data_IF_557036811100
#
_entry.id   IF_557036811100
#
_cell.length_a   1.000
_cell.length_b   1.000
_cell.length_c   1.000
_cell.angle_alpha   90.00
_cell.angle_beta   90.00
_cell.angle_gamma   90.00
#
_symmetry.space_group_name_H-M   'P 1'
#
loop_
_entity.id
_entity.type
_entity.pdbx_description
1 polymer ?
#
# COMPACT_ATOMS: atom_id res chain seq x y z
N UNK A 1 -20.83 63.35 -3.99
CA UNK A 1 -20.90 63.38 -2.69
C UNK A 1 -19.28 62.42 -2.11
N UNK A 2 -18.59 62.84 -1.84
CA UNK A 2 -18.07 63.50 -0.76
C UNK A 2 -17.34 61.99 -0.10
N UNK A 3 -16.05 61.85 -0.69
CA UNK A 3 -14.57 61.95 -0.13
C UNK A 3 -14.24 60.70 0.61
N UNK A 4 -13.42 60.05 0.82
CA UNK A 4 -12.29 59.57 1.90
C UNK A 4 -11.22 58.66 1.10
N UNK A 5 -10.25 59.32 -0.05
CA UNK A 5 -9.30 59.15 -0.27
C UNK A 5 -8.11 59.29 1.18
N UNK A 6 -8.44 58.27 1.66
CA UNK A 6 -7.27 59.11 3.39
C UNK A 6 -6.00 58.49 2.84
N UNK A 7 -5.06 59.18 2.27
CA UNK A 7 -4.20 59.33 1.94
C UNK A 7 -3.13 58.09 2.77
N UNK A 8 -2.78 57.27 1.64
CA UNK A 8 -1.85 56.40 2.31
C UNK A 8 -0.32 56.95 2.69
N UNK A 9 -0.08 57.60 3.45
CA UNK A 9 0.70 58.24 4.40
C UNK A 9 1.63 56.84 4.62
N UNK A 10 2.67 56.88 4.33
CA UNK A 10 3.54 56.07 4.61
C UNK A 10 4.14 56.18 5.69
N UNK A 11 3.92 54.47 6.89
CA UNK A 11 4.27 54.83 8.26
C UNK A 11 5.50 53.84 8.37
N UNK A 12 6.12 54.29 7.72
CA UNK A 12 7.54 53.93 8.20
C UNK A 12 8.29 54.34 8.94
N UNK A 13 8.12 53.73 9.76
CA UNK A 13 9.01 54.22 11.62
C UNK A 13 7.91 54.17 12.66
N UNK A 14 6.48 53.84 12.28
CA UNK A 14 5.51 54.13 13.41
C UNK A 14 5.68 52.39 13.84
N UNK A 15 5.68 52.02 15.25
CA UNK A 15 5.53 51.35 16.08
C UNK A 15 3.57 50.54 15.79
N UNK A 16 3.80 49.31 15.86
CA UNK A 16 2.56 48.66 15.15
C UNK A 16 1.23 48.89 16.18
N UNK A 17 0.34 49.65 15.95
CA UNK A 17 -0.76 49.98 16.46
C UNK A 17 -1.88 48.86 17.01
N UNK A 18 -2.20 48.65 18.29
CA UNK A 18 -3.11 47.44 18.54
C UNK A 18 -4.24 47.09 17.19
N UNK A 19 -4.85 48.46 16.19
CA UNK A 19 -5.50 47.92 15.48
C UNK A 19 -4.70 46.97 14.04
N UNK A 20 -3.77 47.80 13.95
CA UNK A 20 -2.72 46.81 13.18
C UNK A 20 -2.79 45.61 13.29
N UNK A 21 -2.78 45.02 14.49
CA UNK A 21 -2.29 43.83 15.41
C UNK A 21 -3.39 42.96 15.07
N UNK A 22 -4.66 43.83 15.10
CA UNK A 22 -6.26 43.52 15.31
C UNK A 22 -6.47 42.73 14.04
N UNK A 23 -6.39 43.98 13.00
CA UNK A 23 -6.47 43.95 11.47
C UNK A 23 -5.70 42.63 10.91
N UNK A 24 -4.23 42.48 11.05
CA UNK A 24 -3.46 41.55 11.05
C UNK A 24 -3.80 39.93 11.81
N UNK A 25 -4.42 39.94 12.69
CA UNK A 25 -5.00 38.68 13.12
C UNK A 25 -6.35 38.18 12.59
N UNK A 26 -7.02 38.95 12.38
CA UNK A 26 -8.27 38.67 11.38
C UNK A 26 -8.00 38.51 9.95
N UNK A 27 -7.14 38.76 9.50
CA UNK A 27 -6.27 38.22 8.14
C UNK A 27 -6.24 36.28 8.31
N UNK A 28 -5.30 36.38 9.29
CA UNK A 28 -4.42 35.40 9.54
C UNK A 28 -5.79 34.27 9.86
N UNK A 29 -7.00 35.00 10.67
CA UNK A 29 -8.42 33.52 11.12
C UNK A 29 -8.86 33.48 9.45
N UNK A 30 -8.94 34.43 9.16
CA UNK A 30 -9.75 34.66 7.33
C UNK A 30 -9.07 33.39 6.82
N UNK A 31 -7.81 33.68 6.34
CA UNK A 31 -6.57 32.61 5.60
C UNK A 31 -6.97 31.07 6.13
N UNK A 32 -6.59 31.13 7.92
CA UNK A 32 -6.97 29.41 7.91
C UNK A 32 -8.47 28.70 7.96
N UNK A 33 -9.57 30.07 7.50
CA UNK A 33 -10.66 29.23 7.67
C UNK A 33 -10.68 28.11 6.09
N UNK A 34 -10.47 28.47 5.16
CA UNK A 34 -10.23 27.93 3.48
C UNK A 34 -9.51 26.82 3.84
N UNK A 35 -8.11 26.85 4.79
CA UNK A 35 -7.51 25.59 5.08
C UNK A 35 -8.32 24.43 6.41
N UNK A 36 -9.02 24.77 7.06
CA UNK A 36 -9.77 24.37 7.84
C UNK A 36 -11.23 23.72 7.22
N UNK A 37 -11.65 24.44 6.24
CA UNK A 37 -12.76 23.58 5.60
C UNK A 37 -11.94 22.91 4.63
N UNK A 38 -10.81 22.75 3.68
CA UNK A 38 -10.43 22.08 3.03
C UNK A 38 -9.74 20.55 3.94
N UNK A 39 -9.15 20.58 5.09
CA UNK A 39 -8.82 19.67 5.88
C UNK A 39 -10.36 19.00 6.02
N UNK A 40 -11.27 19.33 6.94
CA UNK A 40 -12.76 18.91 7.16
C UNK A 40 -13.39 18.09 5.73
N UNK A 41 -13.29 18.31 4.37
CA UNK A 41 -13.74 17.95 3.46
C UNK A 41 -13.02 16.35 3.13
N UNK A 42 -11.50 16.52 3.60
CA UNK A 42 -10.86 15.79 3.41
C UNK A 42 -11.01 14.90 4.39
N UNK A 43 -10.95 14.84 5.35
CA UNK A 43 -11.57 14.11 6.79
C UNK A 43 -12.80 13.26 6.50
N UNK A 44 -13.75 14.04 5.84
CA UNK A 44 -15.04 13.39 5.56
C UNK A 44 -14.77 12.14 4.13
N UNK A 45 -14.01 12.63 3.29
CA UNK A 45 -13.63 11.43 2.14
C UNK A 45 -12.73 10.66 3.00
N UNK A 46 -11.86 10.62 3.34
CA UNK A 46 -10.92 9.54 3.95
C UNK A 46 -11.57 8.24 5.31
N UNK A 47 -12.92 8.72 5.91
CA UNK A 47 -13.63 8.30 6.46
C UNK A 47 -15.15 7.44 5.70
N UNK A 48 -15.19 7.85 4.57
CA UNK A 48 -15.77 7.14 3.60
C UNK A 48 -15.21 5.93 3.16
N UNK A 49 -13.44 5.83 3.35
CA UNK A 49 -12.77 4.56 2.86
C UNK A 49 -12.49 4.41 3.80
N UNK A 50 -13.24 4.39 5.26
CA UNK A 50 -13.09 3.68 6.70
C UNK A 50 -13.10 2.20 6.77
N UNK A 51 -11.75 1.14 6.68
CA UNK A 51 -12.26 -0.28 6.42
C UNK A 51 -12.08 -0.44 4.94
N UNK A 52 -11.88 0.34 4.12
CA UNK A 52 -11.44 -0.25 2.69
C UNK A 52 -10.02 -0.36 2.23
N UNK A 53 -9.51 -1.17 1.36
CA UNK A 53 -7.99 -1.32 0.64
C UNK A 53 -7.80 -0.11 0.42
N UNK A 54 -8.71 1.28 -0.14
CA UNK A 54 -8.69 2.28 -0.77
C UNK A 54 -7.83 3.10 0.25
N UNK A 55 -8.47 3.01 1.58
CA UNK A 55 -7.64 3.57 2.72
C UNK A 55 -6.66 3.46 3.42
N UNK A 56 -5.85 1.63 2.83
CA UNK A 56 -4.81 1.31 3.27
C UNK A 56 -3.55 1.60 2.58
N UNK A 57 -3.93 2.12 1.11
CA UNK A 57 -2.97 1.92 0.10
C UNK A 57 -2.81 3.75 0.05
N UNK A 58 -3.69 4.49 0.52
CA UNK A 58 -3.47 5.99 0.88
C UNK A 58 -2.26 6.18 2.10
N UNK A 59 -3.19 5.28 2.93
CA UNK A 59 -2.00 5.69 4.61
C UNK A 59 -0.61 5.00 4.42
N UNK A 60 -0.56 4.40 3.10
CA UNK A 60 0.77 3.37 2.88
C UNK A 60 0.10 2.04 3.35
N UNK A 61 0.92 0.84 2.79
CA UNK A 61 0.70 -0.63 3.92
C UNK A 61 1.48 -0.47 4.52
N UNK A 62 0.67 0.11 5.88
CA UNK A 62 1.69 0.07 7.18
C UNK A 62 1.31 -1.40 8.01
N UNK A 63 1.75 -2.70 7.25
CA UNK A 63 2.05 -3.82 7.48
C UNK A 63 0.73 -4.52 8.23
N UNK A 64 0.12 -4.62 7.98
CA UNK A 64 -1.35 -5.09 8.59
C UNK A 64 -1.60 -6.32 8.68
N UNK A 65 -0.32 -6.98 9.01
CA UNK A 65 0.18 -8.84 9.06
C UNK A 65 -0.61 -9.44 8.17
N UNK A 66 0.51 -9.52 7.33
CA UNK A 66 1.12 -10.80 6.77
C UNK A 66 1.74 -11.23 7.89
N UNK A 67 1.19 -11.93 8.79
CA UNK A 67 2.64 -12.51 10.15
C UNK A 67 3.62 -13.43 9.52
N UNK A 68 4.62 -12.31 9.17
CA UNK A 68 5.88 -13.15 8.62
C UNK A 68 6.16 -14.82 8.95
N UNK A 69 6.17 -14.50 10.30
CA UNK A 69 6.31 -16.34 10.67
C UNK A 69 5.34 -17.36 9.91
N UNK A 70 3.93 -16.77 9.66
CA UNK A 70 3.33 -17.74 8.68
C UNK A 70 3.70 -17.91 7.21
N UNK A 71 3.99 -16.68 6.92
CA UNK A 71 4.37 -16.81 5.42
C UNK A 71 5.59 -17.91 5.07
N UNK A 72 7.15 -17.42 6.03
CA UNK A 72 8.02 -18.05 5.93
C UNK A 72 7.63 -19.89 6.38
N UNK A 73 6.93 -19.93 7.30
CA UNK A 73 6.74 -21.25 7.64
C UNK A 73 5.70 -21.97 6.12
N UNK A 74 4.99 -21.34 5.69
CA UNK A 74 4.29 -21.69 4.54
C UNK A 74 5.43 -22.11 3.47
N UNK A 75 6.26 -20.90 3.31
CA UNK A 75 7.05 -21.21 1.86
C UNK A 75 8.31 -22.61 2.46
N UNK A 76 8.51 -22.46 3.67
CA UNK A 76 9.30 -24.00 4.37
C UNK A 76 9.05 -25.20 4.26
N UNK A 77 7.46 -25.58 4.57
CA UNK A 77 6.35 -26.78 3.70
C UNK A 77 6.35 -26.62 2.81
N UNK A 78 6.14 -25.67 1.58
CA UNK A 78 6.09 -25.90 0.61
C UNK A 78 7.48 -26.29 -0.32
N UNK A 79 8.81 -25.63 0.55
CA UNK A 79 10.23 -25.98 -0.60
C UNK A 79 10.16 -27.56 0.00
N UNK A 80 10.26 -28.08 0.90
CA UNK A 80 10.37 -29.57 1.83
C UNK A 80 9.59 -29.91 0.57
N UNK A 81 8.39 -30.16 0.58
CA UNK A 81 7.34 -30.90 -0.66
C UNK A 81 8.32 -30.90 -2.16
N UNK A 82 8.63 -29.50 -2.70
CA UNK A 82 9.15 -29.66 -3.92
C UNK A 82 10.70 -30.78 -4.15
N UNK A 83 10.98 -30.61 -2.81
CA UNK A 83 12.42 -31.43 -2.36
C UNK A 83 11.87 -32.83 -2.73
N UNK A 84 11.03 -33.01 -2.22
CA UNK A 84 10.74 -34.77 -2.12
C UNK A 84 10.75 -34.92 -3.39
N UNK A 85 9.80 -33.95 -4.07
CA UNK A 85 9.44 -34.80 -5.38
C UNK A 85 9.97 -34.64 -6.71
N UNK A 86 11.30 -33.97 -6.39
CA UNK A 86 12.59 -33.61 -6.94
C UNK A 86 13.46 -35.27 -7.16
N UNK A 87 13.26 -35.74 -5.37
CA UNK A 87 13.97 -37.04 -5.33
C UNK A 87 12.92 -37.73 -5.64
N UNK A 88 12.07 -38.11 -5.54
CA UNK A 88 11.31 -38.81 -6.33
C UNK A 88 11.29 -38.78 -7.72
N UNK A 89 11.45 -37.72 -8.49
CA UNK A 89 11.47 -37.78 -9.80
C UNK A 89 12.79 -38.48 -10.43
N UNK A 90 14.00 -38.71 -9.08
CA UNK A 90 15.66 -38.73 -9.52
C UNK A 90 15.34 -40.17 -8.97
N UNK A 91 14.69 -41.05 -8.08
CA UNK A 91 14.45 -42.39 -7.45
C UNK A 91 13.49 -43.64 -8.14
N UNK A 92 12.49 -42.72 -9.26
CA UNK A 92 12.03 -43.23 -10.72
C UNK A 92 13.56 -43.46 -11.42
N UNK A 93 13.61 -45.01 -11.42
CA UNK A 93 14.51 -45.27 -12.74
C UNK A 93 13.95 -44.57 -13.54
N UNK A 94 14.78 -43.93 -14.94
CA UNK A 94 13.84 -43.67 -15.89
C UNK A 94 13.51 -45.20 -16.99
N UNK A 95 12.15 -45.01 -16.56
CA UNK A 95 11.65 -46.54 -16.80
C UNK A 95 12.19 -47.02 -18.29
N UNK A 96 13.06 -47.77 -17.83
CA UNK A 96 13.43 -48.41 -19.00
C UNK A 96 12.04 -49.13 -20.14
N UNK A 97 12.30 -48.38 -21.29
CA UNK A 97 11.21 -48.46 -22.29
C UNK A 97 12.11 -49.92 -22.99
N UNK A 98 11.46 -51.81 -21.81
CA UNK A 98 11.95 -52.60 -22.75
C UNK A 98 11.53 -52.57 -24.23
N UNK A 99 12.52 -52.27 -25.01
CA UNK A 99 12.50 -52.12 -26.34
C UNK A 99 12.15 -53.66 -26.37
N UNK A 100 11.30 -54.18 -26.53
CA UNK A 100 11.05 -55.87 -26.67
C UNK A 100 10.92 -56.02 -28.00
N UNK A 101 12.38 -57.25 -28.48
CA UNK A 101 12.41 -57.35 -29.50
C UNK A 101 10.81 -57.92 -30.68
N UNK A 102 9.89 -58.33 -30.10
CA UNK A 102 8.83 -59.49 -30.49
C UNK A 102 7.92 -58.84 -29.11
N UNK A 103 6.30 -58.98 -29.46
CA UNK A 103 5.44 -59.07 -28.35
C UNK A 103 5.06 -60.05 -27.48
N UNK A 104 5.44 -61.42 -28.19
CA UNK A 104 5.54 -62.61 -27.48
C UNK A 104 6.10 -62.63 -26.20
N UNK A 105 7.93 -62.03 -26.37
CA UNK A 105 8.55 -62.38 -25.09
C UNK A 105 8.21 -60.69 -24.00
N UNK A 106 7.45 -59.87 -24.47
CA UNK A 106 7.09 -59.48 -23.78
C UNK A 106 5.52 -59.57 -22.98
N UNK A 107 4.85 -60.68 -23.28
CA UNK A 107 3.63 -60.54 -22.85
C UNK A 107 3.97 -62.06 -21.67
N UNK A 108 5.46 -62.69 -21.93
CA UNK A 108 6.00 -63.66 -20.71
C UNK A 108 6.52 -63.21 -19.54
N UNK A 109 7.00 -61.90 -19.78
CA UNK A 109 7.27 -61.12 -18.70
C UNK A 109 6.23 -60.36 -17.74
N UNK A 110 5.27 -60.36 -17.85
CA UNK A 110 4.14 -60.42 -17.38
C UNK A 110 3.43 -61.40 -16.71
N UNK A 111 3.56 -62.49 -16.72
CA UNK A 111 3.05 -63.83 -16.46
C UNK A 111 4.39 -64.36 -14.99
N UNK A 112 5.52 -63.86 -14.95
CA UNK A 112 6.51 -64.60 -13.69
C UNK A 112 5.94 -63.35 -12.54
#
# INVERSE_FOLDING_TARGET
EQNDSESRLSRRGQPQTEEDAFMELQSKVKSSLARIVKIRANLTSLQALEGSRELENIIGISDLSCNLSAEVQKTQVLMSQAEELQLLKRKLPAREYVQTASSSAFLKSLLD
#
